data_IF_914595301513
#
_entry.id   IF_914595301513
#
_cell.length_a   1.000
_cell.length_b   1.000
_cell.length_c   1.000
_cell.angle_alpha   90.00
_cell.angle_beta   90.00
_cell.angle_gamma   90.00
#
_symmetry.space_group_name_H-M   'P 1'
#
loop_
_entity.id
_entity.type
_entity.pdbx_description
1 polymer ?
#
# COMPACT_ATOMS: atom_id res chain seq x y z
N UNK A 1 -16.73 31.40 -4.93
CA UNK A 1 -16.74 29.61 -4.16
C UNK A 1 -16.05 28.40 -4.11
N UNK A 2 -15.18 29.46 -3.45
CA UNK A 2 -13.82 28.18 -3.54
C UNK A 2 -14.36 26.54 -2.65
N UNK A 3 -14.77 25.50 -3.20
CA UNK A 3 -14.59 24.52 -3.22
C UNK A 3 -13.26 23.96 -2.15
N UNK A 4 -13.02 23.81 -0.65
CA UNK A 4 -12.15 23.61 0.07
C UNK A 4 -11.80 22.30 -0.85
N UNK A 5 -10.78 21.48 -1.75
CA UNK A 5 -9.79 21.07 -2.12
C UNK A 5 -8.95 20.71 -0.76
N UNK A 6 -8.93 19.72 0.22
CA UNK A 6 -8.09 18.96 0.86
C UNK A 6 -6.77 19.40 0.18
N UNK A 7 -5.55 20.13 0.85
CA UNK A 7 -4.62 20.10 0.15
C UNK A 7 -3.77 19.08 -0.01
N UNK A 8 -3.33 18.92 -0.91
CA UNK A 8 -2.30 17.59 -1.55
C UNK A 8 -1.58 16.85 -0.19
N UNK A 9 -1.25 17.53 0.51
CA UNK A 9 -0.21 17.12 1.75
C UNK A 9 -1.45 16.51 3.16
N UNK A 10 -2.37 16.77 2.98
CA UNK A 10 -3.31 16.01 4.00
C UNK A 10 -3.69 14.56 3.58
N UNK A 11 -3.41 13.10 3.70
CA UNK A 11 -3.30 12.24 3.89
C UNK A 11 -3.73 12.02 4.77
N UNK A 12 -5.58 11.42 5.28
CA UNK A 12 -5.39 11.56 6.07
C UNK A 12 -4.96 10.36 7.01
N UNK A 13 -5.00 10.06 8.48
CA UNK A 13 -4.49 8.96 9.15
C UNK A 13 -5.04 7.63 8.81
N UNK A 14 -4.19 6.38 9.19
CA UNK A 14 -5.31 5.27 9.23
C UNK A 14 -5.81 5.36 10.52
N UNK A 15 -6.59 5.03 10.90
CA UNK A 15 -8.33 5.08 11.88
C UNK A 15 -8.73 3.80 11.88
N UNK A 16 -9.43 3.47 13.40
CA UNK A 16 -9.77 2.23 13.51
C UNK A 16 -10.63 1.72 12.74
N UNK A 17 -11.64 2.62 11.98
CA UNK A 17 -12.50 1.59 10.95
C UNK A 17 -12.15 1.55 9.78
N UNK A 18 -11.07 1.50 9.57
CA UNK A 18 -10.30 1.33 8.16
C UNK A 18 -9.60 0.19 8.20
N UNK A 19 -9.17 0.06 9.60
CA UNK A 19 -8.40 -1.50 9.90
C UNK A 19 -9.17 -2.28 10.37
N UNK A 20 -10.70 -2.38 10.79
CA UNK A 20 -11.39 -3.22 10.95
C UNK A 20 -12.22 -3.43 9.67
N UNK A 21 -12.08 -2.38 8.92
CA UNK A 21 -12.50 -3.32 7.50
C UNK A 21 -11.79 -3.96 6.45
N UNK A 22 -10.03 -3.77 6.32
CA UNK A 22 -9.71 -4.31 6.04
C UNK A 22 -9.51 -5.76 6.98
N UNK A 23 -9.94 -6.58 7.93
CA UNK A 23 -10.00 -7.53 8.69
C UNK A 23 -11.50 -8.45 8.38
N UNK A 24 -12.63 -7.35 8.27
CA UNK A 24 -13.80 -8.01 7.91
C UNK A 24 -13.77 -8.06 6.46
N UNK A 25 -13.48 -7.50 5.46
CA UNK A 25 -13.53 -7.15 4.12
C UNK A 25 -12.48 -7.32 3.11
N UNK A 26 -11.17 -7.40 3.60
CA UNK A 26 -10.31 -7.48 2.81
C UNK A 26 -10.98 -8.80 1.56
N UNK A 27 -10.38 -8.42 0.52
CA UNK A 27 -10.70 -9.62 -0.68
C UNK A 27 -9.21 -10.03 -1.51
N UNK A 28 -8.24 -9.24 -1.07
CA UNK A 28 -6.73 -9.30 -1.57
C UNK A 28 -6.15 -10.39 -0.55
N UNK A 29 -5.59 -11.46 -0.43
CA UNK A 29 -4.89 -12.13 0.20
C UNK A 29 -3.82 -12.63 -0.72
N UNK A 30 -2.81 -12.43 0.30
CA UNK A 30 -1.33 -12.92 -0.59
C UNK A 30 -0.59 -13.46 0.80
N UNK A 31 -0.32 -14.82 0.80
CA UNK A 31 0.31 -15.65 1.79
C UNK A 31 1.83 -14.84 1.73
N UNK A 32 2.93 -14.46 3.03
CA UNK A 32 3.98 -14.34 2.51
C UNK A 32 5.23 -15.47 3.08
N UNK A 33 4.47 -16.05 3.86
CA UNK A 33 5.07 -17.26 4.34
C UNK A 33 5.27 -17.46 5.54
N UNK A 34 5.42 -18.49 6.27
CA UNK A 34 6.10 -18.56 7.76
C UNK A 34 4.68 -18.21 8.32
N UNK A 35 3.59 -18.55 8.26
CA UNK A 35 2.23 -18.43 8.48
C UNK A 35 1.98 -16.96 8.86
N UNK A 36 1.73 -16.11 7.74
CA UNK A 36 1.73 -15.10 7.86
C UNK A 36 0.97 -14.05 6.35
N UNK A 37 -0.23 -13.63 6.35
CA UNK A 37 -0.42 -13.23 4.95
C UNK A 37 -0.96 -11.78 5.32
N UNK A 38 -0.59 -10.76 4.13
CA UNK A 38 -0.83 -9.92 4.01
C UNK A 38 -2.26 -9.75 3.15
N UNK A 39 -2.80 -9.13 3.95
CA UNK A 39 -4.71 -8.76 3.60
C UNK A 39 -4.98 -7.30 3.08
N UNK A 40 -5.79 -6.95 2.41
CA UNK A 40 -5.92 -5.61 1.53
C UNK A 40 -7.52 -5.37 1.01
N UNK A 41 -7.97 -3.88 0.82
CA UNK A 41 -9.27 -4.17 0.05
C UNK A 41 -8.54 -3.81 -1.38
N UNK A 42 -9.51 -4.47 -2.16
CA UNK A 42 -9.47 -4.05 -3.56
C UNK A 42 -10.20 -2.75 -4.15
N UNK A 43 -9.89 -1.94 -5.36
CA UNK A 43 -10.35 -1.03 -5.56
C UNK A 43 -11.92 -1.34 -5.93
N UNK A 44 -11.85 -2.37 -6.44
CA UNK A 44 -13.33 -3.01 -6.84
C UNK A 44 -13.99 -2.99 -5.67
N UNK A 45 -13.49 -3.75 -4.40
CA UNK A 45 -14.20 -3.81 -3.28
C UNK A 45 -14.72 -2.69 -2.29
N UNK A 46 -13.15 -1.85 -2.86
CA UNK A 46 -14.07 -0.16 -1.78
C UNK A 46 -15.33 -0.22 -2.44
N UNK A 47 -15.12 0.17 -4.10
CA UNK A 47 -16.32 0.53 -4.50
C UNK A 47 -17.53 -0.21 -4.25
N UNK A 48 -17.93 -1.03 -3.34
CA UNK A 48 -19.22 -1.48 -3.39
C UNK A 48 -19.69 -0.46 -1.91
N UNK A 49 -21.13 -0.35 -2.34
CA UNK A 49 -22.00 0.44 -1.60
C UNK A 49 -22.26 0.30 0.18
N UNK A 50 -21.66 -0.77 0.56
CA UNK A 50 -21.56 -1.32 2.09
C UNK A 50 -20.07 -0.42 2.45
N UNK A 51 -18.70 -0.77 1.60
CA UNK A 51 -17.61 0.00 1.60
C UNK A 51 -18.27 1.83 2.20
N UNK A 52 -19.06 2.18 1.57
CA UNK A 52 -19.27 3.78 1.46
C UNK A 52 -19.79 3.72 2.63
N UNK A 53 -21.13 3.26 3.00
CA UNK A 53 -22.03 3.43 4.30
C UNK A 53 -20.86 3.49 5.59
N UNK A 54 -20.07 2.42 5.24
CA UNK A 54 -18.93 1.90 6.41
C UNK A 54 -17.79 3.17 6.75
N UNK A 55 -17.49 3.48 5.92
CA UNK A 55 -15.93 4.49 5.59
C UNK A 55 -16.49 6.05 5.35
N UNK A 56 -17.61 6.06 4.65
CA UNK A 56 -17.70 7.39 4.61
C UNK A 56 -16.61 7.99 2.97
N UNK A 57 -16.31 9.16 3.90
CA UNK A 57 -15.33 9.80 2.90
C UNK A 57 -14.06 9.12 2.72
N UNK A 58 -13.72 8.37 3.54
CA UNK A 58 -12.41 7.37 4.17
C UNK A 58 -12.20 6.13 3.37
N UNK A 59 -13.37 5.72 2.32
CA UNK A 59 -13.44 4.86 1.53
C UNK A 59 -12.47 4.50 0.56
N UNK A 60 -11.89 5.47 -0.02
CA UNK A 60 -11.03 5.67 -0.92
C UNK A 60 -9.53 4.92 -0.71
N UNK A 61 -9.10 5.89 0.67
CA UNK A 61 -8.20 5.55 2.00
C UNK A 61 -7.69 4.15 2.29
N UNK A 62 -9.14 3.52 2.16
CA UNK A 62 -8.67 2.25 2.67
C UNK A 62 -7.92 1.01 1.71
N UNK A 63 -7.73 1.33 0.01
CA UNK A 63 -7.38 0.33 -0.94
C UNK A 63 -5.72 0.85 -0.58
N UNK A 64 -5.17 1.94 0.04
CA UNK A 64 -3.52 2.10 0.30
C UNK A 64 -3.65 1.46 1.78
N UNK A 65 -4.51 0.76 2.35
CA UNK A 65 -3.76 -0.12 3.57
C UNK A 65 -3.34 -1.42 3.42
N UNK A 66 -2.12 -1.72 3.67
CA UNK A 66 -2.09 -3.08 4.03
C UNK A 66 -1.81 -3.83 5.32
N UNK A 67 -2.34 -4.89 5.73
CA UNK A 67 -2.62 -5.67 7.12
C UNK A 67 -1.64 -6.57 7.12
N UNK A 68 -0.67 -7.10 8.22
CA UNK A 68 0.06 -8.28 8.25
C UNK A 68 -0.85 -9.09 9.47
N UNK A 69 -1.29 -10.12 8.96
CA UNK A 69 -1.70 -11.26 9.86
C UNK A 69 -0.59 -12.50 10.44
N UNK A 70 -0.99 -13.20 11.91
CA UNK A 70 -0.29 -13.78 12.00
C UNK A 70 -1.50 -15.01 12.14
N UNK A 71 -1.44 -15.70 11.21
CA UNK A 71 -2.57 -17.07 10.78
C UNK A 71 -2.39 -17.81 12.45
N UNK A 72 -1.28 -18.44 12.60
CA UNK A 72 -1.20 -18.96 13.83
C UNK A 72 -1.69 -18.51 15.31
N UNK A 73 -1.00 -16.87 15.68
CA UNK A 73 -1.54 -16.33 16.59
C UNK A 73 -2.53 -15.69 16.90
N UNK A 74 -3.40 -15.62 15.66
CA UNK A 74 -4.84 -15.20 15.59
C UNK A 74 -4.53 -13.59 15.40
N UNK A 75 -3.15 -12.45 15.14
CA UNK A 75 -3.07 -11.12 15.73
C UNK A 75 -2.26 -10.13 14.50
N UNK A 76 -2.67 -8.99 14.59
CA UNK A 76 -1.96 -8.08 13.53
C UNK A 76 -0.58 -7.65 14.11
N UNK A 77 0.41 -8.39 13.31
CA UNK A 77 1.71 -7.74 13.05
C UNK A 77 2.06 -6.74 12.50
N UNK A 78 1.48 -6.33 12.01
CA UNK A 78 1.76 -4.68 11.55
C UNK A 78 0.48 -4.46 10.12
N UNK A 79 0.06 -2.90 10.47
CA UNK A 79 -0.25 -2.18 9.80
C UNK A 79 0.64 -1.03 8.65
N UNK A 80 0.38 -1.23 7.73
CA UNK A 80 1.14 -0.42 6.54
C UNK A 80 -0.20 0.49 5.87
N UNK A 81 0.41 1.99 5.78
CA UNK A 81 -0.26 2.74 5.14
C UNK A 81 0.70 3.58 3.74
N UNK A 82 0.33 2.67 2.61
CA UNK A 82 0.73 3.47 1.11
C UNK A 82 0.46 4.38 0.40
N UNK A 83 -0.24 5.15 1.11
CA UNK A 83 -0.88 6.12 0.61
C UNK A 83 -0.23 7.75 -0.03
N UNK A 84 0.98 7.51 -0.30
CA UNK A 84 2.24 8.20 0.40
C UNK A 84 2.79 7.56 -1.10
N UNK A 85 2.95 6.16 -1.59
CA UNK A 85 3.45 5.44 -2.39
C UNK A 85 2.34 5.27 -3.84
N UNK A 86 1.16 5.91 -3.61
CA UNK A 86 -0.16 5.55 -4.65
C UNK A 86 -0.03 6.31 -5.59
N UNK A 87 0.46 7.42 -6.45
CA UNK A 87 1.42 8.41 -7.40
C UNK A 87 2.59 6.87 -8.10
N UNK A 88 2.83 6.51 -7.52
CA UNK A 88 4.04 5.45 -7.80
C UNK A 88 3.52 4.39 -8.78
N UNK A 89 2.07 3.71 -7.75
CA UNK A 89 1.91 2.63 -8.18
C UNK A 89 1.11 2.68 -9.42
N UNK A 90 0.73 3.74 -9.68
CA UNK A 90 -0.36 4.23 -10.95
C UNK A 90 0.68 4.71 -11.69
N UNK A 91 1.77 4.86 -12.27
CA UNK A 91 2.83 5.07 -12.92
C UNK A 91 2.91 4.10 -13.85
N UNK A 92 2.91 4.41 -15.53
CA UNK A 92 2.86 3.38 -16.08
C UNK A 92 4.57 2.75 -15.89
N UNK A 93 5.00 1.52 -16.28
CA UNK A 93 5.79 0.60 -16.12
C UNK A 93 7.37 1.83 -16.93
N UNK A 94 6.91 2.32 -17.54
CA UNK A 94 7.87 2.86 -18.85
C UNK A 94 8.22 4.33 -17.93
N UNK A 95 7.41 5.01 -17.02
CA UNK A 95 8.02 5.97 -16.54
C UNK A 95 8.92 6.05 -15.31
N UNK A 96 8.60 4.60 -14.67
CA UNK A 96 9.10 4.49 -13.68
C UNK A 96 10.63 3.67 -13.98
N UNK A 97 11.04 3.49 -14.85
CA UNK A 97 12.71 3.08 -15.53
C UNK A 97 13.36 4.60 -15.68
N UNK A 98 12.63 5.68 -16.13
CA UNK A 98 13.36 6.79 -16.62
C UNK A 98 14.25 7.51 -14.79
N UNK A 99 13.69 7.00 -13.76
CA UNK A 99 13.85 7.12 -12.26
C UNK A 99 15.56 6.31 -11.91
N UNK A 100 15.46 4.82 -12.59
CA UNK A 100 16.76 4.34 -12.87
C UNK A 100 17.71 4.83 -13.54
N UNK A 101 17.43 5.47 -14.56
CA UNK A 101 18.48 6.02 -15.57
C UNK A 101 19.48 7.32 -15.24
N UNK A 102 18.72 7.70 -14.09
CA UNK A 102 19.63 8.88 -13.11
C UNK A 102 20.77 9.08 -11.92
N UNK A 103 21.88 8.38 -12.95
CA UNK A 103 23.17 8.68 -12.00
C UNK A 103 24.54 7.81 -11.99
N UNK A 104 25.09 7.55 -13.68
CA UNK A 104 26.37 7.37 -13.97
C UNK A 104 26.91 6.11 -13.21
N UNK A 105 26.85 5.08 -13.91
CA UNK A 105 27.60 3.48 -13.08
C UNK A 105 28.33 3.63 -13.50
N UNK A 106 29.23 3.71 -12.21
CA UNK A 106 30.61 4.22 -12.15
C UNK A 106 31.28 2.75 -12.55
N UNK A 107 31.53 3.23 -14.13
CA UNK A 107 32.25 2.44 -14.93
C UNK A 107 34.14 1.92 -14.64
N UNK A 108 34.44 2.19 -13.37
CA UNK A 108 35.65 1.77 -12.23
C UNK A 108 35.67 0.96 -11.14
N UNK A 109 34.64 0.20 -11.35
CA UNK A 109 34.61 -0.74 -9.74
C UNK A 109 35.09 -1.96 -10.40
N UNK A 110 36.25 -2.31 -10.42
CA UNK A 110 37.15 -3.43 -10.59
C UNK A 110 36.38 -4.57 -9.89
N UNK A 111 35.87 -5.53 -10.58
CA UNK A 111 35.14 -6.68 -10.03
C UNK A 111 36.29 -7.69 -8.77
N UNK A 112 35.32 -7.10 -7.40
CA UNK A 112 36.04 -7.57 -6.29
C UNK A 112 36.39 -9.35 -6.45
N UNK A 113 37.34 -9.68 -6.63
CA UNK A 113 37.69 -11.42 -6.88
C UNK A 113 37.45 -11.85 -6.15
N UNK A 114 36.46 -12.54 -5.35
CA UNK A 114 36.31 -13.71 -4.21
C UNK A 114 37.36 -14.47 -4.36
N UNK A 115 38.69 -14.21 -3.71
CA UNK A 115 39.48 -15.66 -3.22
C UNK A 115 39.01 -16.74 -2.57
N UNK A 116 38.52 -17.97 -3.19
CA UNK A 116 37.96 -18.77 -2.09
C UNK A 116 39.09 -19.05 -1.22
#
# INVERSE_FOLDING_TARGET
>A
MTRFACPAWTIAPVNAAMISAVLDFADIHRDLGGGRSLRRISHERAAKADMFLLLGRDVERVTDIGLVWNDREDQIVRVTDDAELRESRFMPWEDAFELFETEETDERAEPLRLCA
#
